data_IF_102565122166
#
_entry.id   IF_102565122166
#
_cell.length_a   1.000
_cell.length_b   1.000
_cell.length_c   1.000
_cell.angle_alpha   90.00
_cell.angle_beta   90.00
_cell.angle_gamma   90.00
#
_symmetry.space_group_name_H-M   'P 1'
#
loop_
_entity.id
_entity.type
_entity.pdbx_description
1 polymer ?
#
# COMPACT_ATOMS: atom_id res chain seq x y z
N UNK A 1 -0.12 11.85 -12.70
CA UNK A 1 0.34 12.09 -14.36
C UNK A 1 0.43 13.74 -13.91
N UNK A 2 -0.57 14.33 -13.46
CA UNK A 2 -0.13 15.63 -13.80
C UNK A 2 1.34 16.73 -13.03
N UNK A 3 1.25 15.97 -11.57
CA UNK A 3 2.30 16.40 -11.04
C UNK A 3 3.75 15.77 -11.67
N UNK A 4 4.17 14.65 -12.27
CA UNK A 4 5.43 14.39 -12.92
C UNK A 4 5.49 15.19 -14.03
N UNK A 5 4.47 15.56 -14.57
CA UNK A 5 4.62 16.42 -16.17
C UNK A 5 5.25 17.54 -15.82
N UNK A 6 4.57 18.05 -15.12
CA UNK A 6 4.56 19.53 -14.47
C UNK A 6 5.44 19.87 -13.60
N UNK A 7 5.98 18.92 -12.49
CA UNK A 7 7.20 19.79 -12.28
C UNK A 7 8.70 19.19 -12.69
N UNK A 8 8.41 17.62 -12.90
CA UNK A 8 9.70 17.14 -13.50
C UNK A 8 9.87 17.03 -15.04
N UNK A 9 8.74 17.67 -15.58
CA UNK A 9 9.09 17.92 -17.00
C UNK A 9 8.92 17.09 -18.16
N UNK A 10 8.97 15.49 -17.73
CA UNK A 10 8.53 14.16 -18.08
C UNK A 10 7.64 14.48 -19.33
N UNK A 11 8.43 13.84 -20.25
CA UNK A 11 7.36 14.08 -21.91
C UNK A 11 6.02 12.31 -21.36
N UNK A 12 5.09 12.43 -22.31
CA UNK A 12 3.88 11.55 -22.29
C UNK A 12 4.93 9.99 -22.22
N UNK A 13 5.73 10.03 -23.15
CA UNK A 13 6.53 8.50 -23.11
C UNK A 13 6.77 8.11 -22.18
N UNK A 14 7.80 9.00 -21.39
CA UNK A 14 8.51 8.67 -20.57
C UNK A 14 8.33 8.34 -19.16
N UNK A 15 6.26 9.17 -19.12
CA UNK A 15 5.87 8.88 -17.70
C UNK A 15 5.34 7.77 -18.16
N UNK A 16 4.49 7.26 -19.74
CA UNK A 16 4.24 5.98 -19.75
C UNK A 16 5.44 4.43 -19.93
N UNK A 17 6.56 4.99 -19.47
CA UNK A 17 7.43 3.92 -19.29
C UNK A 17 7.57 3.92 -17.97
N UNK A 18 7.52 4.57 -16.80
CA UNK A 18 7.79 4.57 -15.52
C UNK A 18 6.59 4.00 -15.19
N UNK A 19 4.93 4.24 -15.66
CA UNK A 19 4.25 3.61 -15.35
C UNK A 19 4.19 1.57 -15.74
N UNK A 20 4.94 1.53 -17.03
CA UNK A 20 5.15 -0.02 -17.71
C UNK A 20 5.84 -0.59 -16.43
N UNK A 21 6.98 0.15 -15.80
CA UNK A 21 7.78 -0.22 -15.19
C UNK A 21 7.38 -0.79 -13.46
N UNK A 22 6.37 0.47 -13.29
CA UNK A 22 5.68 -0.04 -11.91
C UNK A 22 4.94 -0.87 -12.24
N UNK A 23 3.78 -1.43 -12.66
CA UNK A 23 3.21 -2.21 -13.48
C UNK A 23 3.60 -3.72 -13.41
N UNK A 24 4.94 -3.83 -13.96
CA UNK A 24 5.81 -4.86 -13.22
C UNK A 24 6.53 -5.56 -12.40
N UNK A 25 6.78 -4.75 -11.52
CA UNK A 25 6.82 -5.05 -10.11
C UNK A 25 5.37 -5.08 -9.76
N UNK A 26 4.01 -5.04 -9.46
CA UNK A 26 3.09 -5.14 -9.22
C UNK A 26 3.24 -6.73 -9.41
N UNK A 27 3.10 -6.88 -10.53
CA UNK A 27 2.79 -8.22 -11.28
C UNK A 27 3.88 -9.36 -10.82
N UNK A 28 5.10 -9.03 -10.90
CA UNK A 28 6.09 -9.46 -10.14
C UNK A 28 6.26 -9.86 -8.61
N UNK A 29 5.16 -9.05 -8.15
CA UNK A 29 4.76 -9.09 -6.52
C UNK A 29 4.12 -10.15 -6.43
N UNK A 30 2.72 -10.14 -7.22
CA UNK A 30 1.07 -10.85 -7.15
C UNK A 30 2.16 -12.36 -7.56
N UNK A 31 3.14 -12.49 -8.74
CA UNK A 31 3.48 -13.80 -8.47
C UNK A 31 3.94 -14.74 -7.67
N UNK A 32 5.27 -13.77 -7.08
CA UNK A 32 5.97 -14.20 -5.65
C UNK A 32 5.36 -14.37 -4.50
N UNK A 33 4.00 -13.71 -4.44
CA UNK A 33 3.46 -13.69 -2.78
C UNK A 33 2.51 -14.85 -2.62
N UNK A 34 2.43 -15.75 -3.19
CA UNK A 34 1.95 -17.37 -3.11
C UNK A 34 3.63 -18.19 -1.90
N UNK A 35 4.30 -17.78 -2.50
CA UNK A 35 5.92 -18.36 -2.45
C UNK A 35 6.18 -17.66 -0.57
N UNK A 36 6.05 -16.41 -0.75
CA UNK A 36 5.83 -16.16 0.73
C UNK A 36 4.81 -16.24 2.13
N UNK A 37 3.88 -16.34 1.42
CA UNK A 37 2.76 -17.34 1.97
C UNK A 37 3.22 -18.49 2.78
N UNK A 38 3.74 -19.43 1.88
CA UNK A 38 4.33 -20.57 2.41
C UNK A 38 5.27 -21.08 3.15
N UNK A 39 6.11 -19.70 3.13
CA UNK A 39 7.04 -19.99 3.40
C UNK A 39 7.00 -19.17 5.14
N UNK A 40 6.34 -17.88 5.31
CA UNK A 40 6.20 -17.47 6.39
C UNK A 40 5.08 -17.15 7.02
N UNK A 41 3.85 -17.55 6.37
CA UNK A 41 2.29 -17.36 6.40
C UNK A 41 2.11 -16.03 6.09
N UNK A 42 0.67 -16.03 6.02
CA UNK A 42 -0.15 -14.86 5.15
C UNK A 42 0.37 -13.51 6.24
N UNK A 43 0.30 -13.98 7.71
CA UNK A 43 -0.51 -13.08 8.86
C UNK A 43 1.09 -12.25 8.67
N UNK A 44 2.14 -12.98 9.04
CA UNK A 44 3.48 -12.85 9.18
C UNK A 44 4.29 -11.67 7.78
N UNK A 45 3.86 -12.08 6.53
CA UNK A 45 4.08 -11.78 5.79
C UNK A 45 3.44 -10.59 5.19
N UNK A 46 1.53 -10.20 5.22
CA UNK A 46 1.25 -9.17 5.26
C UNK A 46 1.84 -7.77 6.81
N UNK A 47 2.40 -8.42 7.94
CA UNK A 47 3.06 -7.33 8.48
C UNK A 47 4.08 -6.63 8.10
N UNK A 48 5.21 -7.99 7.91
CA UNK A 48 6.52 -7.56 7.49
C UNK A 48 6.24 -6.32 6.05
N UNK A 49 5.58 -7.06 5.24
CA UNK A 49 5.66 -5.90 4.12
C UNK A 49 5.04 -4.78 4.12
N UNK A 50 3.64 -4.32 5.17
CA UNK A 50 3.16 -3.57 5.37
C UNK A 50 3.99 -2.45 6.66
N UNK A 51 5.06 -2.81 7.20
CA UNK A 51 5.96 -2.19 8.13
C UNK A 51 7.08 -1.69 6.81
N UNK A 52 7.39 -2.65 5.79
CA UNK A 52 8.46 -2.15 4.99
C UNK A 52 7.68 -0.81 4.30
N UNK A 53 6.64 -1.12 3.38
CA UNK A 53 5.56 -0.26 2.99
C UNK A 53 5.89 1.14 3.86
N UNK A 54 5.73 0.98 5.34
CA UNK A 54 5.26 2.51 5.91
C UNK A 54 6.78 3.00 6.12
N UNK A 55 8.08 2.27 6.00
CA UNK A 55 9.45 2.75 6.62
C UNK A 55 9.53 3.11 4.93
N UNK A 56 9.31 3.03 3.71
CA UNK A 56 9.73 3.27 2.15
C UNK A 56 8.73 4.71 2.07
N UNK A 57 7.49 4.76 2.50
CA UNK A 57 7.32 5.97 2.63
C UNK A 57 7.44 7.15 3.30
N UNK A 58 7.65 6.93 4.77
CA UNK A 58 8.33 7.95 5.58
C UNK A 58 9.78 8.20 5.19
N UNK A 59 10.42 7.41 4.87
CA UNK A 59 11.85 8.19 4.09
C UNK A 59 11.86 8.61 3.15
N UNK A 60 10.89 8.42 1.94
CA UNK A 60 10.79 8.88 0.56
C UNK A 60 9.98 10.78 1.06
N UNK A 61 8.92 10.32 2.14
CA UNK A 61 8.36 11.82 2.78
C UNK A 61 9.26 12.91 3.08
N UNK A 62 10.39 12.12 4.04
CA UNK A 62 11.58 12.55 4.75
C UNK A 62 12.59 13.10 4.05
N UNK A 63 12.52 12.50 2.84
CA UNK A 63 13.68 12.81 1.85
C UNK A 63 13.17 14.36 1.53
N UNK A 64 11.85 14.31 0.71
CA UNK A 64 11.16 15.49 0.01
C UNK A 64 11.02 16.46 1.22
N UNK A 65 10.69 16.33 2.21
CA UNK A 65 10.68 17.38 3.28
C UNK A 65 11.77 18.50 3.74
N UNK A 66 13.18 17.61 3.20
CA UNK A 66 14.60 17.92 3.34
C UNK A 66 14.96 18.48 1.69
N UNK A 67 14.09 18.90 0.97
CA UNK A 67 13.97 19.77 -0.32
C UNK A 67 15.24 18.69 -1.45
N UNK A 68 15.31 17.28 -1.23
CA UNK A 68 15.60 16.27 -2.21
C UNK A 68 14.59 16.30 -3.48
N UNK A 69 14.45 17.13 -4.44
CA UNK A 69 13.43 16.42 -5.42
C UNK A 69 13.90 15.69 -6.24
N UNK A 70 14.92 15.13 -5.78
CA UNK A 70 15.19 14.27 -7.14
C UNK A 70 14.60 13.48 -7.90
N UNK A 71 14.05 13.16 -9.15
CA UNK A 71 13.28 12.43 -9.84
C UNK A 71 13.48 11.02 -9.78
N UNK A 72 14.77 10.52 -9.72
CA UNK A 72 15.29 9.34 -9.71
C UNK A 72 14.51 8.55 -8.24
N UNK A 73 15.20 9.44 -7.25
CA UNK A 73 14.80 8.77 -5.78
C UNK A 73 13.21 8.96 -6.12
N UNK A 74 12.60 9.41 -6.40
CA UNK A 74 11.25 9.83 -5.84
C UNK A 74 10.49 8.45 -7.19
N UNK A 75 10.72 8.08 -8.49
CA UNK A 75 10.74 7.40 -9.24
C UNK A 75 10.97 5.63 -8.57
N UNK A 76 12.39 5.85 -7.88
CA UNK A 76 12.28 4.53 -7.37
C UNK A 76 11.58 4.13 -6.07
N UNK A 77 11.43 4.84 -5.11
CA UNK A 77 10.79 5.37 -3.93
C UNK A 77 9.13 4.70 -3.92
N UNK A 78 8.99 5.62 -5.25
CA UNK A 78 7.39 4.29 -5.93
C UNK A 78 7.28 3.52 -6.21
N UNK A 79 8.34 3.15 -7.17
CA UNK A 79 8.66 1.61 -7.63
C UNK A 79 8.72 0.96 -6.86
N UNK A 80 9.35 0.80 -5.62
CA UNK A 80 9.24 -0.39 -4.77
C UNK A 80 7.70 -0.31 -3.44
N UNK A 81 7.48 1.26 -3.08
CA UNK A 81 6.04 1.24 -2.99
C UNK A 81 4.88 0.54 -3.30
N UNK A 82 5.01 0.47 -4.54
CA UNK A 82 3.87 -0.28 -5.79
C UNK A 82 4.43 -1.29 -5.98
N UNK A 83 5.40 -2.37 -5.85
CA UNK A 83 5.60 -3.58 -5.69
C UNK A 83 5.88 -3.96 -4.26
N UNK A 84 5.71 -3.36 -3.01
CA UNK A 84 5.21 -3.58 -1.98
C UNK A 84 3.31 -3.73 -1.80
N UNK A 85 2.78 -3.06 -2.59
CA UNK A 85 1.40 -3.11 -2.46
C UNK A 85 0.84 -4.17 -3.60
N UNK A 86 1.49 -4.90 -4.28
CA UNK A 86 1.45 -6.20 -5.00
C UNK A 86 1.21 -6.79 -4.19
N UNK A 87 2.03 -7.26 -3.10
CA UNK A 87 2.38 -8.27 -1.85
C UNK A 87 0.89 -7.73 -1.38
N UNK A 88 0.75 -6.63 -0.21
CA UNK A 88 -0.66 -6.00 0.26
C UNK A 88 -1.53 -6.52 0.33
N UNK A 89 -2.41 -6.22 -0.90
CA UNK A 89 -3.49 -6.17 -1.41
C UNK A 89 -4.17 -7.50 -1.76
N UNK A 90 -3.62 -8.64 -2.38
CA UNK A 90 -4.05 -9.72 -2.48
C UNK A 90 -4.29 -10.22 -0.88
N UNK A 91 -2.88 -10.28 -0.16
CA UNK A 91 -2.83 -10.59 1.38
C UNK A 91 -3.50 -10.20 2.01
N UNK A 92 -4.22 -9.33 1.89
CA UNK A 92 -5.25 -8.07 2.87
C UNK A 92 -6.53 -8.95 2.58
N UNK A 93 -6.56 -9.16 1.01
CA UNK A 93 -8.58 -9.80 0.56
C UNK A 93 -7.98 -11.02 1.20
N UNK A 94 -7.43 -11.96 1.31
CA UNK A 94 -7.15 -13.28 1.44
C UNK A 94 -7.15 -13.08 3.24
N UNK A 95 -7.05 -12.63 4.05
CA UNK A 95 -6.93 -12.57 5.65
C UNK A 95 -8.55 -11.78 5.62
N UNK A 96 -8.75 -10.85 4.98
CA UNK A 96 -10.07 -10.98 5.48
C UNK A 96 -11.37 -11.36 4.74
N UNK A 97 -11.15 -12.35 4.21
CA UNK A 97 -12.44 -13.59 3.18
C UNK A 97 -11.66 -14.90 3.89
N UNK A 98 -10.90 -14.76 4.84
CA UNK A 98 -10.34 -15.79 5.52
C UNK A 98 -11.38 -16.90 6.25
N UNK A 99 -12.42 -16.10 7.20
CA UNK A 99 -13.25 -16.77 8.02
C UNK A 99 -14.52 -16.47 7.16
N UNK A 100 -15.17 -16.58 6.01
CA UNK A 100 -16.22 -15.93 5.92
C UNK A 100 -16.77 -17.27 4.61
N UNK A 101 -16.40 -18.30 4.57
CA UNK A 101 -16.84 -19.34 4.29
C UNK A 101 -18.50 -19.37 3.85
N UNK A 102 -19.50 -19.17 4.70
CA UNK A 102 -20.71 -19.28 4.18
C UNK A 102 -20.89 -18.23 3.31
N UNK A 103 -20.45 -17.09 3.16
CA UNK A 103 -21.04 -16.02 2.84
C UNK A 103 -19.63 -14.80 2.12
N UNK A 104 -19.31 -15.58 1.72
CA UNK A 104 -17.68 -15.39 0.92
C UNK A 104 -18.00 -14.28 -0.67
N UNK A 105 -19.07 -14.39 -1.07
CA UNK A 105 -19.57 -13.61 -2.18
C UNK A 105 -20.19 -12.14 -1.91
N UNK A 106 -20.82 -11.93 -0.68
CA UNK A 106 -21.20 -10.91 -0.12
C UNK A 106 -19.72 -10.41 1.03
N UNK A 107 -19.20 -10.83 1.35
CA UNK A 107 -17.94 -10.21 2.10
C UNK A 107 -17.04 -9.69 1.11
N UNK A 108 -16.92 -10.44 -0.12
CA UNK A 108 -16.13 -9.41 -0.93
C UNK A 108 -16.80 -8.82 -2.20
N UNK A 109 -18.27 -8.09 -1.98
CA UNK A 109 -18.80 -7.64 -2.59
C UNK A 109 -18.69 -6.49 -1.71
N UNK A 110 -18.64 -6.83 -0.41
CA UNK A 110 -18.17 -5.77 1.05
C UNK A 110 -17.08 -4.64 0.31
N UNK A 111 -15.72 -5.90 0.39
CA UNK A 111 -14.75 -5.63 0.84
C UNK A 111 -14.37 -4.82 -0.39
N UNK A 112 -14.73 -4.92 -1.91
CA UNK A 112 -14.26 -3.79 -2.87
C UNK A 112 -15.22 -2.57 -3.04
N UNK A 113 -16.46 -2.55 -2.22
CA UNK A 113 -16.72 -1.29 -1.77
C UNK A 113 -16.59 -0.44 -0.88
N UNK A 114 -15.84 -1.48 0.25
CA UNK A 114 -14.96 -0.57 0.75
C UNK A 114 -13.58 0.17 0.48
N UNK A 115 -13.03 -0.75 -0.25
CA UNK A 115 -11.69 -0.35 -1.51
C UNK A 115 -12.16 0.54 -1.94
N UNK A 116 -12.93 1.14 -3.37
CA UNK A 116 -13.57 1.92 -4.04
C UNK A 116 -13.99 3.32 -3.49
N UNK A 117 -14.63 2.90 -2.08
CA UNK A 117 -14.82 4.22 -1.40
C UNK A 117 -14.31 4.88 -0.75
N UNK A 118 -13.44 4.32 0.05
CA UNK A 118 -11.71 5.00 0.45
C UNK A 118 -11.34 5.46 -0.14
N UNK A 119 -11.22 4.54 -1.48
CA UNK A 119 -10.21 4.99 -2.93
C UNK A 119 -10.67 6.11 -3.30
N UNK A 120 -12.04 6.69 -3.81
CA UNK A 120 -12.80 8.02 -4.24
C UNK A 120 -12.47 9.02 -2.82
N UNK A 121 -12.64 8.69 -1.44
CA UNK A 121 -12.54 9.77 -0.53
C UNK A 121 -11.07 10.04 -0.66
N UNK A 122 -9.89 9.54 -0.44
CA UNK A 122 -8.48 9.61 -0.66
C UNK A 122 -8.19 10.33 -1.95
N UNK A 123 -8.84 9.94 -3.59
CA UNK A 123 -8.66 10.67 -4.42
C UNK A 123 -9.25 11.89 -4.36
N UNK A 124 -10.22 12.42 -3.97
CA UNK A 124 -11.20 13.54 -3.85
C UNK A 124 -9.88 14.63 -2.81
N UNK A 125 -9.14 13.59 -1.62
CA UNK A 125 -8.65 14.61 -0.60
C UNK A 125 -7.25 15.09 -1.11
N UNK A 126 -6.32 13.94 -2.22
CA UNK A 126 -5.55 14.30 -3.10
C UNK A 126 -5.67 15.45 -4.35
N UNK A 127 -6.57 15.09 -4.93
CA UNK A 127 -7.26 16.40 -5.94
C UNK A 127 -7.66 18.08 -4.67
N UNK A 128 -8.07 17.89 -3.96
CA UNK A 128 -8.10 18.92 -2.74
C UNK A 128 -6.55 19.94 -2.58
N UNK A 129 -5.49 18.97 -2.32
CA UNK A 129 -4.28 19.07 -1.98
C UNK A 129 -3.33 19.56 -3.46
N UNK A 130 -3.51 19.07 -4.36
CA UNK A 130 -2.73 19.14 -5.60
C UNK A 130 -2.15 20.55 -5.75
N UNK A 131 -2.68 21.33 -5.32
CA UNK A 131 -2.05 22.93 -5.10
C UNK A 131 -0.81 22.66 -4.94
N UNK A 132 -0.29 21.93 -3.43
CA UNK A 132 0.90 21.43 -3.15
C UNK A 132 2.13 20.95 -3.91
N UNK A 133 1.64 20.12 -5.23
CA UNK A 133 2.18 19.38 -5.78
C UNK A 133 2.60 18.14 -5.59
N UNK A 134 4.43 17.50 -5.71
CA UNK A 134 4.73 16.49 -5.34
C UNK A 134 4.52 16.43 -3.67
N UNK A 135 4.37 17.05 -3.01
CA UNK A 135 4.60 16.93 -1.81
C UNK A 135 3.02 16.52 -0.80
N UNK A 136 1.58 17.33 -1.51
CA UNK A 136 0.56 16.99 -1.46
C UNK A 136 0.68 15.58 -1.45
N UNK A 137 0.94 14.72 -2.69
CA UNK A 137 0.11 13.27 -3.22
C UNK A 137 1.11 12.19 -2.15
N UNK A 138 2.19 12.93 -1.84
CA UNK A 138 3.52 12.02 -0.82
C UNK A 138 2.77 12.15 0.64
N UNK A 139 2.10 12.85 1.06
CA UNK A 139 1.50 13.58 2.21
C UNK A 139 0.72 11.94 2.25
N UNK A 140 -0.19 12.53 1.52
CA UNK A 140 -1.63 11.85 1.24
C UNK A 140 -1.46 10.11 1.41
N UNK A 141 -0.12 10.06 0.80
CA UNK A 141 0.17 8.36 0.95
C UNK A 141 0.64 7.99 1.71
N UNK A 142 1.52 8.94 2.71
CA UNK A 142 1.92 8.70 3.77
C UNK A 142 1.29 8.58 4.87
N UNK A 143 -0.07 9.47 4.72
CA UNK A 143 -0.37 9.36 5.94
C UNK A 143 -1.56 8.22 5.83
N UNK A 144 -1.99 7.35 4.85
CA UNK A 144 -2.52 6.24 4.47
C UNK A 144 -1.61 5.28 5.05
N UNK A 145 -0.46 5.10 4.28
CA UNK A 145 0.51 4.15 5.08
C UNK A 145 0.40 4.19 6.94
N UNK A 146 0.89 5.06 7.34
CA UNK A 146 0.75 5.27 8.57
C UNK A 146 -0.36 5.07 9.13
N UNK A 147 -1.98 5.09 8.68
CA UNK A 147 -3.11 4.52 9.28
C UNK A 147 -3.11 3.02 9.42
N UNK A 148 -2.64 2.37 8.02
CA UNK A 148 -2.47 1.08 7.79
C UNK A 148 -1.44 -0.04 8.35
N UNK A 149 -0.37 0.76 9.20
CA UNK A 149 0.60 0.35 9.69
C UNK A 149 0.09 0.04 11.22
N UNK A 150 -0.48 1.47 11.89
CA UNK A 150 -1.59 1.64 13.31
C UNK A 150 -2.66 0.58 13.58
N UNK A 151 -2.88 0.06 12.07
CA UNK A 151 -3.96 -0.84 12.05
C UNK A 151 -3.77 -2.23 12.24
N UNK A 152 -2.42 -2.42 11.53
CA UNK A 152 -2.32 -3.39 11.17
C UNK A 152 -1.46 -3.92 12.68
N UNK A 153 -0.38 -3.06 13.47
CA UNK A 153 0.15 -3.49 14.53
C UNK A 153 -1.15 -3.68 16.06
N UNK A 154 -2.14 -3.10 15.43
CA UNK A 154 -3.10 -3.30 16.86
C UNK A 154 -4.05 -4.53 16.58
N UNK A 155 -4.31 -4.71 15.54
CA UNK A 155 -5.15 -5.83 15.37
C UNK A 155 -4.37 -7.34 15.44
N UNK A 156 -2.68 -7.19 14.84
CA UNK A 156 -1.87 -8.20 15.61
C UNK A 156 -1.88 -8.70 16.95
N UNK A 157 -1.35 -7.64 17.72
CA UNK A 157 -1.19 -7.90 19.01
C UNK A 157 -2.46 -7.86 20.25
N UNK A 158 -3.94 -7.57 18.90
CA UNK A 158 -4.97 -8.92 19.81
C UNK A 158 -5.27 -9.72 19.11
N UNK A 159 -4.67 -10.42 17.85
CA UNK A 159 -4.69 -11.68 17.92
C UNK A 159 -3.86 -12.68 18.87
N UNK A 160 -2.25 -11.80 19.20
CA UNK A 160 -1.42 -12.70 19.55
C UNK A 160 -2.15 -12.71 20.70
N UNK A 161 -2.73 -11.82 21.60
CA UNK A 161 -2.94 -12.02 22.79
C UNK A 161 -4.73 -13.12 22.92
N UNK A 162 -5.45 -13.01 22.14
CA UNK A 162 -6.11 -14.70 21.69
C UNK A 162 -5.93 -15.94 21.47
N UNK A 163 -4.52 -15.71 21.46
CA UNK A 163 -3.90 -17.16 21.08
C UNK A 163 -3.41 -17.81 22.23
N UNK A 164 -2.73 -16.27 23.01
CA UNK A 164 -2.19 -16.73 24.31
C UNK A 164 -3.12 -16.92 25.86
N UNK A 165 -4.18 -16.49 25.39
CA UNK A 165 -5.35 -17.26 26.72
C UNK A 165 -6.25 -18.63 25.87
N UNK A 166 -5.60 -19.99 26.18
CA UNK A 166 -6.45 -20.96 26.35
C UNK A 166 -7.91 -20.59 26.75
N UNK A 167 -8.59 -20.86 26.00
CA UNK A 167 -9.61 -20.80 26.40
C UNK A 167 -10.31 -22.13 27.91
N UNK A 168 -10.49 -21.86 28.89
CA UNK A 168 -10.72 -22.58 29.73
C UNK A 168 -12.16 -22.80 29.79
N UNK A 169 -12.95 -23.46 28.61
CA UNK A 169 -14.19 -23.94 28.98
C UNK A 169 -14.11 -25.26 28.56
#
# INVERSE_FOLDING_TARGET
ASVFITEYKLTATQFSVLFAINALGLVAAAIFNPKLHQKFGALKTYRLVNTAYFIVMGLLFSLLCMGYHNLYIVCAGLFIAVTLLGFIMPTGSQLALMHQHEHTGTASALLGSMQFGTGAIVSAITGALAAWGGLGLILVIFVCALVSAVMCNTLFEKQDADIQQPSFK
#
